data_IF_884327295701
#
_entry.id   IF_884327295701
#
_cell.length_a   1.000
_cell.length_b   1.000
_cell.length_c   1.000
_cell.angle_alpha   90.00
_cell.angle_beta   90.00
_cell.angle_gamma   90.00
#
_symmetry.space_group_name_H-M   'P 1'
#
loop_
_entity.id
_entity.type
_entity.pdbx_description
1 polymer ?
#
# COMPACT_ATOMS: atom_id res chain seq x y z
N UNK A 1 -28.01 3.89 -1.23
CA UNK A 1 -26.96 5.14 -1.29
C UNK A 1 -26.07 5.07 -0.31
N UNK A 2 -24.90 4.89 -0.36
CA UNK A 2 -23.68 4.74 1.03
C UNK A 2 -23.50 6.46 1.10
N UNK A 3 -23.11 7.03 2.21
CA UNK A 3 -23.32 8.02 3.05
C UNK A 3 -21.46 8.02 3.58
N UNK A 4 -20.16 8.61 2.88
CA UNK A 4 -19.07 8.63 3.79
C UNK A 4 -19.05 10.11 4.70
N UNK A 5 -18.84 9.41 5.57
CA UNK A 5 -18.53 10.48 7.04
C UNK A 5 -17.33 10.60 7.72
N UNK A 6 -16.64 9.52 7.62
CA UNK A 6 -15.68 8.65 8.59
C UNK A 6 -14.02 8.66 7.10
N UNK A 7 -12.82 8.84 8.10
CA UNK A 7 -11.58 8.71 7.29
C UNK A 7 -10.45 8.18 8.32
N UNK A 8 -10.14 6.84 7.69
CA UNK A 8 -9.09 6.11 8.76
C UNK A 8 -7.80 6.43 7.95
N UNK A 9 -6.75 7.22 8.91
CA UNK A 9 -5.06 7.62 8.36
C UNK A 9 -4.42 6.71 9.28
N UNK A 10 -3.19 6.90 8.60
CA UNK A 10 -2.41 6.23 9.37
C UNK A 10 -1.36 6.89 9.96
N UNK A 11 -0.91 6.53 10.83
CA UNK A 11 -0.22 7.25 12.40
C UNK A 11 0.37 6.45 12.38
N UNK A 12 1.87 7.65 13.00
CA UNK A 12 2.86 6.59 13.26
C UNK A 12 2.61 6.57 15.17
N UNK A 13 3.27 5.73 16.20
CA UNK A 13 3.35 5.33 17.39
C UNK A 13 3.32 7.06 18.23
N UNK A 14 3.93 7.35 17.38
CA UNK A 14 4.56 8.93 18.37
C UNK A 14 3.18 9.78 18.46
N UNK A 15 2.75 10.25 17.09
CA UNK A 15 1.26 11.01 16.99
C UNK A 15 0.04 10.08 17.12
N UNK A 16 -0.08 9.30 17.64
CA UNK A 16 -1.27 8.25 17.60
C UNK A 16 -1.76 8.57 18.90
N UNK A 17 -3.23 9.08 19.53
CA UNK A 17 -3.64 9.35 20.70
C UNK A 17 -3.75 8.16 21.92
N UNK A 18 -3.86 6.89 20.95
CA UNK A 18 -3.84 5.38 21.56
C UNK A 18 -2.83 4.55 21.07
N UNK A 19 -1.64 5.06 20.39
CA UNK A 19 -0.70 4.72 20.52
C UNK A 19 -0.78 2.98 19.58
N UNK A 20 -1.80 3.36 18.79
CA UNK A 20 -2.39 1.99 17.52
C UNK A 20 -1.54 3.04 16.28
N UNK A 21 -1.90 2.21 14.97
CA UNK A 21 -1.66 2.51 13.43
C UNK A 21 -2.59 3.23 12.77
N UNK A 22 -3.91 3.11 12.86
CA UNK A 22 -4.80 4.16 12.41
C UNK A 22 -5.72 4.81 13.49
N UNK A 23 -6.17 5.88 12.99
CA UNK A 23 -6.86 6.83 13.49
C UNK A 23 -8.14 6.92 12.40
N UNK A 24 -9.13 7.37 13.36
CA UNK A 24 -10.43 7.04 12.67
C UNK A 24 -10.94 8.60 13.32
N UNK A 25 -10.79 9.33 12.09
CA UNK A 25 -11.71 10.98 12.32
C UNK A 25 -13.35 10.89 11.38
N UNK A 26 -14.08 11.41 12.34
CA UNK A 26 -15.23 11.77 12.28
C UNK A 26 -15.81 12.57 10.88
N UNK A 27 -14.69 12.74 10.58
CA UNK A 27 -14.79 13.93 9.14
C UNK A 27 -14.14 13.01 8.13
N UNK A 28 -14.17 12.86 6.96
CA UNK A 28 -13.93 13.01 5.21
C UNK A 28 -12.66 13.70 5.44
N UNK A 29 -11.56 13.54 4.17
CA UNK A 29 -10.44 14.08 4.24
C UNK A 29 -10.37 15.89 3.80
N UNK A 30 -11.69 16.27 3.65
CA UNK A 30 -11.94 17.71 2.91
C UNK A 30 -13.05 18.35 4.00
N UNK A 31 -13.32 17.50 5.00
CA UNK A 31 -14.37 17.87 6.08
C UNK A 31 -15.93 17.72 5.54
N UNK A 32 -16.05 17.56 4.09
CA UNK A 32 -17.32 17.20 3.28
C UNK A 32 -17.68 15.71 3.11
N UNK A 33 -18.95 15.44 3.69
CA UNK A 33 -19.45 14.42 3.59
C UNK A 33 -19.91 13.70 2.13
N UNK A 34 -19.26 12.62 1.69
CA UNK A 34 -19.58 12.17 0.29
C UNK A 34 -20.62 11.70 0.15
N UNK A 35 -21.64 11.54 -0.75
CA UNK A 35 -22.50 10.22 -1.59
C UNK A 35 -22.13 9.76 -2.49
N UNK A 36 -22.46 8.28 -2.47
CA UNK A 36 -22.12 7.43 -3.41
C UNK A 36 -23.51 6.82 -4.60
N UNK A 37 -23.98 6.25 -5.21
CA UNK A 37 -24.67 5.37 -5.49
C UNK A 37 -24.14 4.06 -5.66
N UNK A 38 -24.38 3.26 -4.90
CA UNK A 38 -24.39 1.90 -5.44
C UNK A 38 -25.56 1.44 -5.95
N UNK A 39 -24.47 -0.13 -7.07
CA UNK A 39 -26.09 -0.64 -7.99
C UNK A 39 -26.32 -1.65 -6.95
N UNK A 40 -27.85 -2.34 -7.55
CA UNK A 40 -28.46 -2.82 -7.16
C UNK A 40 -27.74 -4.72 -6.79
N UNK A 41 -26.64 -4.48 -7.99
CA UNK A 41 -26.12 -5.96 -7.57
C UNK A 41 -25.02 -5.84 -6.46
N UNK A 42 -24.26 -4.46 -6.11
CA UNK A 42 -23.01 -4.37 -5.46
C UNK A 42 -23.54 -4.24 -4.01
N UNK A 43 -25.44 -4.23 -3.79
CA UNK A 43 -25.45 -3.75 -2.44
C UNK A 43 -25.88 -4.91 -2.23
N UNK A 44 -26.35 -5.56 -2.94
CA UNK A 44 -26.84 -7.49 -2.71
C UNK A 44 -25.34 -7.92 -1.50
N UNK A 45 -24.43 -7.80 -3.03
CA UNK A 45 -23.56 -8.38 -2.80
C UNK A 45 -23.01 -8.19 -1.20
N UNK A 46 -22.58 -7.03 -0.63
CA UNK A 46 -22.26 -6.19 0.02
C UNK A 46 -22.99 -6.65 1.46
N UNK A 47 -24.37 -6.77 1.36
CA UNK A 47 -25.35 -7.08 2.22
C UNK A 47 -25.54 -8.66 2.26
N UNK A 48 -25.16 -9.71 1.52
CA UNK A 48 -24.67 -11.21 1.64
C UNK A 48 -23.16 -11.26 2.29
N UNK A 49 -22.41 -10.33 2.22
CA UNK A 49 -21.09 -10.69 3.20
C UNK A 49 -21.33 -10.16 4.14
N UNK A 50 -22.01 -9.36 4.77
CA UNK A 50 -22.24 -8.52 6.00
C UNK A 50 -22.95 -9.78 6.52
N UNK A 51 -23.98 -10.19 6.18
CA UNK A 51 -24.79 -11.41 6.75
C UNK A 51 -23.62 -12.42 7.24
N UNK A 52 -22.92 -13.21 5.79
CA UNK A 52 -22.20 -14.11 6.19
C UNK A 52 -20.99 -14.07 7.36
N UNK A 53 -20.86 -12.32 7.53
CA UNK A 53 -19.46 -11.97 8.26
C UNK A 53 -20.32 -11.62 9.65
N UNK A 54 -21.52 -11.91 9.53
CA UNK A 54 -21.77 -11.62 11.31
C UNK A 54 -21.39 -9.65 11.05
N UNK A 55 -21.06 -8.94 10.56
CA UNK A 55 -20.55 -7.59 10.43
C UNK A 55 -21.38 -6.62 11.60
N UNK A 56 -21.10 -6.14 12.69
CA UNK A 56 -21.68 -4.71 12.92
C UNK A 56 -20.97 -3.60 12.65
N UNK A 57 -21.72 -2.85 13.02
CA UNK A 57 -21.72 -1.39 12.25
C UNK A 57 -20.06 -0.69 12.68
N UNK A 58 -19.39 -1.02 13.06
CA UNK A 58 -17.76 -0.35 13.22
C UNK A 58 -17.03 -1.61 12.76
N UNK A 59 -17.84 -2.82 12.16
CA UNK A 59 -16.76 -3.25 11.39
C UNK A 59 -16.21 -3.22 10.35
N UNK A 60 -14.82 -3.65 10.18
CA UNK A 60 -14.17 -3.68 8.89
C UNK A 60 -15.23 -4.76 7.57
N UNK A 61 -15.77 -4.19 6.86
CA UNK A 61 -16.09 -4.60 5.18
C UNK A 61 -15.45 -5.66 4.92
N UNK A 62 -14.07 -5.35 4.96
CA UNK A 62 -13.15 -6.15 4.31
C UNK A 62 -11.55 -6.01 4.86
N UNK A 63 -12.08 -7.09 6.16
CA UNK A 63 -10.51 -7.18 7.06
C UNK A 63 -9.37 -8.37 6.23
N UNK A 64 -8.58 -8.40 6.54
CA UNK A 64 -7.43 -8.95 6.51
C UNK A 64 -7.57 -10.04 7.67
N UNK A 65 -7.64 -11.21 7.32
CA UNK A 65 -8.36 -12.31 8.27
C UNK A 65 -6.83 -13.31 8.29
N UNK A 66 -6.63 -13.05 7.21
CA UNK A 66 -5.16 -14.23 6.86
C UNK A 66 -4.08 -13.75 7.99
N UNK A 67 -4.11 -14.53 9.27
CA UNK A 67 -2.41 -14.67 10.05
C UNK A 67 -1.63 -15.88 8.99
N UNK A 68 -2.20 -16.51 8.49
CA UNK A 68 -1.42 -17.44 7.75
C UNK A 68 -0.95 -16.57 6.46
N UNK A 69 -1.04 -15.60 5.52
CA UNK A 69 -1.03 -15.11 4.39
C UNK A 69 -0.56 -13.46 5.11
N UNK A 70 -0.18 -13.47 6.13
CA UNK A 70 0.72 -12.76 6.68
C UNK A 70 2.31 -13.34 6.73
N UNK A 71 2.63 -13.92 5.70
CA UNK A 71 4.19 -14.05 5.13
C UNK A 71 4.65 -12.88 5.48
N UNK A 72 5.59 -12.95 6.90
CA UNK A 72 6.32 -12.49 7.12
C UNK A 72 7.33 -11.81 6.09
N UNK A 73 7.31 -10.45 5.76
CA UNK A 73 7.72 -9.75 4.51
C UNK A 73 8.75 -10.18 3.93
N UNK A 74 8.47 -10.98 3.21
CA UNK A 74 9.99 -11.92 3.01
C UNK A 74 10.89 -11.28 2.55
N UNK A 75 12.26 -11.00 4.11
CA UNK A 75 12.76 -9.61 4.15
C UNK A 75 14.19 -10.10 2.86
N UNK A 76 13.85 -9.75 1.25
CA UNK A 76 14.68 -9.63 0.36
C UNK A 76 15.75 -8.73 1.11
N UNK A 77 16.78 -10.20 1.07
CA UNK A 77 18.15 -9.31 0.99
C UNK A 77 18.66 -8.57 -0.38
N UNK A 78 18.40 -7.17 -0.84
CA UNK A 78 18.97 -6.64 -1.53
C UNK A 78 20.42 -6.25 -1.43
N UNK A 79 21.10 -7.33 -2.37
CA UNK A 79 22.49 -6.69 -2.01
C UNK A 79 23.15 -5.34 -2.00
N UNK A 80 23.90 -5.50 -1.41
CA UNK A 80 24.27 -3.74 -1.54
C UNK A 80 24.48 -2.80 -2.28
N UNK A 81 24.49 -1.69 -2.97
CA UNK A 81 24.67 -1.29 -4.15
C UNK A 81 26.12 -1.05 -5.14
N UNK A 82 26.85 -0.45 -2.95
CA UNK A 82 28.71 -0.21 -3.18
C UNK A 82 28.92 -1.50 -3.91
N UNK A 83 29.03 -3.09 -3.64
CA UNK A 83 29.25 -4.21 -4.02
C UNK A 83 28.83 -4.81 -5.52
N UNK A 84 28.12 -4.09 -6.16
CA UNK A 84 27.35 -4.51 -7.41
C UNK A 84 28.27 -3.48 -8.41
N UNK A 85 29.28 -2.50 -8.57
CA UNK A 85 29.55 -2.05 -9.32
C UNK A 85 28.42 -1.00 -10.09
N UNK A 86 29.01 -0.31 -11.05
CA UNK A 86 28.40 0.55 -11.99
C UNK A 86 27.49 0.20 -13.24
N UNK A 87 26.40 0.29 -13.75
CA UNK A 87 25.86 0.34 -15.04
C UNK A 87 26.84 0.58 -16.24
N UNK A 88 26.28 0.23 -17.45
CA UNK A 88 26.93 0.71 -18.58
C UNK A 88 26.31 2.43 -18.61
N UNK A 89 27.36 3.47 -19.47
CA UNK A 89 26.66 4.43 -19.72
C UNK A 89 25.46 4.77 -20.57
N UNK A 90 24.57 5.37 -20.61
CA UNK A 90 23.35 6.09 -20.80
C UNK A 90 23.95 6.31 -21.96
N UNK A 91 22.84 6.96 -22.81
CA UNK A 91 22.57 7.77 -23.85
C UNK A 91 23.24 9.07 -23.59
N UNK A 92 23.34 9.81 -22.84
CA UNK A 92 23.98 10.75 -22.12
C UNK A 92 25.82 10.47 -21.14
N UNK A 93 26.00 9.54 -21.55
CA UNK A 93 27.38 8.97 -20.97
C UNK A 93 27.13 8.73 -19.81
N UNK A 94 26.25 8.82 -18.77
CA UNK A 94 26.17 8.44 -17.36
C UNK A 94 26.26 6.92 -16.86
N UNK A 95 26.71 6.58 -15.91
CA UNK A 95 26.78 5.41 -14.84
C UNK A 95 26.25 5.48 -13.68
N UNK A 96 25.39 4.67 -13.07
CA UNK A 96 24.77 4.66 -11.65
C UNK A 96 24.91 3.35 -11.59
N UNK A 97 24.74 3.36 -9.89
CA UNK A 97 25.28 1.98 -9.28
C UNK A 97 24.01 0.68 -9.34
N UNK A 98 24.61 0.17 -9.62
CA UNK A 98 23.25 -1.76 -9.40
C UNK A 98 22.61 -1.41 -8.43
N UNK A 99 21.27 -2.08 -8.47
CA UNK A 99 20.52 -1.89 -7.71
C UNK A 99 19.75 -0.30 -6.51
N UNK A 100 19.58 0.59 -7.50
CA UNK A 100 19.20 1.21 -7.40
C UNK A 100 17.72 2.13 -8.08
N UNK A 101 17.57 2.38 -8.01
CA UNK A 101 16.24 3.23 -9.10
C UNK A 101 16.77 3.53 -9.96
N UNK A 102 17.97 4.81 -9.65
CA UNK A 102 18.14 5.40 -10.91
C UNK A 102 19.22 4.39 -11.92
N UNK A 103 19.63 3.45 -11.58
CA UNK A 103 20.17 2.30 -12.22
C UNK A 103 18.78 1.94 -13.66
N UNK A 104 17.85 1.86 -12.52
CA UNK A 104 16.94 1.17 -13.52
C UNK A 104 16.01 1.44 -14.60
N UNK A 105 15.99 3.08 -13.89
CA UNK A 105 15.35 4.61 -14.93
C UNK A 105 16.25 5.03 -15.76
N UNK A 106 17.29 5.67 -14.95
CA UNK A 106 17.89 6.56 -16.11
C UNK A 106 19.36 5.93 -16.53
N UNK A 107 19.15 4.84 -16.07
CA UNK A 107 20.37 3.71 -16.66
C UNK A 107 20.02 2.91 -17.23
N UNK A 108 18.51 2.24 -17.35
CA UNK A 108 18.14 1.23 -18.19
C UNK A 108 18.46 0.08 -18.19
N UNK A 109 18.98 -0.09 -16.83
CA UNK A 109 19.48 -1.48 -16.96
C UNK A 109 18.42 -2.02 -16.36
N UNK A 110 18.28 -3.79 -16.73
CA UNK A 110 17.62 -4.09 -16.36
C UNK A 110 18.10 -5.85 -15.94
N UNK A 111 18.66 -5.88 -15.20
CA UNK A 111 19.69 -6.83 -14.38
C UNK A 111 18.62 -7.11 -13.01
N UNK A 112 18.82 -8.47 -12.07
CA UNK A 112 17.86 -8.95 -11.21
C UNK A 112 18.61 -7.86 -10.26
N UNK A 113 19.12 -7.42 -9.93
CA UNK A 113 19.40 -6.33 -8.49
C UNK A 113 18.45 -5.44 -9.48
N UNK A 114 18.70 -4.69 -10.23
CA UNK A 114 18.04 -3.23 -10.28
C UNK A 114 16.28 -3.61 -10.83
N UNK A 115 16.35 -4.80 -10.91
CA UNK A 115 14.53 -4.93 -11.44
C UNK A 115 14.20 -5.15 -9.96
N UNK A 116 14.82 -6.24 -8.85
CA UNK A 116 14.51 -6.48 -7.28
C UNK A 116 14.15 -4.72 -6.47
N UNK A 117 15.38 -3.66 -6.96
CA UNK A 117 15.01 -2.45 -6.31
C UNK A 117 14.20 -1.60 -6.80
N UNK A 118 13.13 -2.14 -8.07
CA UNK A 118 12.58 -1.13 -8.80
C UNK A 118 11.33 -1.89 -8.21
N UNK A 119 10.99 -3.35 -7.59
CA UNK A 119 9.91 -4.00 -7.28
C UNK A 119 9.76 -3.51 -6.10
N UNK A 120 10.62 -3.08 -5.08
CA UNK A 120 10.37 -2.98 -3.55
C UNK A 120 9.64 -1.58 -3.35
#
# INVERSE_FOLDING_TARGET
>A
MLLVTRVAVELTKRFHPEGGRFLVKEYPKDEEHRRLKLSPQISAKLKAHVDDKDLGPDDLLFAIRDSENTSTPRLRAVPDPETLGLTEPNDKGRQYRHGTLSAYTAGKCKCQSCKDAFAI
#
